data_IF_419561400794
#
_entry.id   IF_419561400794
#
_cell.length_a   1.000
_cell.length_b   1.000
_cell.length_c   1.000
_cell.angle_alpha   90.00
_cell.angle_beta   90.00
_cell.angle_gamma   90.00
#
_symmetry.space_group_name_H-M   'P 1'
#
loop_
_entity.id
_entity.type
_entity.pdbx_description
1 polymer ?
#
# COMPACT_ATOMS: atom_id res chain seq x y z
N UNK A 1 -1.91 -27.17 -1.01
CA UNK A 1 -2.80 -27.22 -2.32
C UNK A 1 -3.22 -25.78 -2.50
N UNK A 2 -4.52 -25.29 -2.00
CA UNK A 2 -5.19 -24.03 -2.57
C UNK A 2 -3.74 -22.89 -3.28
N UNK A 3 -3.32 -22.76 -2.08
CA UNK A 3 -2.38 -21.12 -2.53
C UNK A 3 -1.75 -21.37 -4.03
N UNK A 4 -1.10 -23.16 -4.26
CA UNK A 4 -0.72 -23.26 -5.34
C UNK A 4 -1.54 -23.42 -6.44
N UNK A 5 -2.53 -23.54 -6.17
CA UNK A 5 -3.56 -23.54 -6.70
C UNK A 5 -3.97 -21.70 -7.69
N UNK A 6 -3.90 -21.43 -6.46
CA UNK A 6 -4.24 -19.77 -7.03
C UNK A 6 -3.11 -19.21 -7.72
N UNK A 7 -1.59 -19.40 -7.09
CA UNK A 7 -0.65 -19.24 -7.71
C UNK A 7 -1.01 -19.40 -9.37
N UNK A 8 -0.96 -20.56 -9.30
CA UNK A 8 -0.96 -21.06 -10.84
C UNK A 8 -2.00 -20.02 -11.85
N UNK A 9 -3.38 -20.01 -11.18
CA UNK A 9 -4.00 -19.22 -11.86
C UNK A 9 -3.66 -17.77 -12.24
N UNK A 10 -2.73 -17.18 -11.22
CA UNK A 10 -1.98 -15.90 -11.29
C UNK A 10 -0.73 -16.00 -12.71
N UNK A 11 -0.11 -17.18 -12.54
CA UNK A 11 0.87 -17.41 -13.49
C UNK A 11 0.03 -17.44 -15.21
N UNK A 12 -1.34 -18.17 -15.09
CA UNK A 12 -1.46 -18.43 -16.39
C UNK A 12 -2.56 -17.22 -17.04
N UNK A 13 -2.94 -16.54 -15.90
CA UNK A 13 -3.72 -15.17 -16.40
C UNK A 13 -2.57 -14.04 -16.90
N UNK A 14 -1.50 -13.88 -16.38
CA UNK A 14 -0.32 -13.38 -16.30
C UNK A 14 0.20 -13.21 -17.71
N UNK A 15 0.23 -14.45 -17.96
CA UNK A 15 1.01 -14.67 -19.43
C UNK A 15 -0.06 -14.67 -20.54
N UNK A 16 -1.40 -14.83 -20.18
CA UNK A 16 -2.40 -14.25 -21.12
C UNK A 16 -2.41 -12.93 -21.32
N UNK A 17 -2.65 -12.22 -20.02
CA UNK A 17 -2.68 -10.76 -20.50
C UNK A 17 -0.94 -10.51 -21.20
N UNK A 18 0.28 -11.09 -20.72
CA UNK A 18 1.82 -10.69 -21.66
C UNK A 18 1.63 -11.14 -23.14
N UNK A 19 0.65 -12.24 -23.44
CA UNK A 19 0.50 -12.44 -25.24
C UNK A 19 -0.13 -11.17 -25.46
N UNK A 20 -1.47 -10.76 -25.24
CA UNK A 20 -2.58 -9.43 -25.52
C UNK A 20 -1.71 -8.66 -25.41
N UNK A 21 -0.60 -8.10 -24.67
CA UNK A 21 -0.62 -6.82 -24.11
C UNK A 21 0.79 -6.42 -24.37
N UNK A 22 1.39 -7.56 -24.54
CA UNK A 22 3.14 -7.25 -24.63
C UNK A 22 4.00 -7.80 -23.61
N UNK A 23 5.30 -7.90 -23.65
CA UNK A 23 6.31 -8.42 -22.66
C UNK A 23 6.40 -7.70 -21.84
N UNK A 24 6.45 -6.51 -21.80
CA UNK A 24 6.44 -5.19 -20.78
C UNK A 24 5.77 -5.82 -19.60
N UNK A 25 4.68 -5.94 -19.48
CA UNK A 25 4.27 -6.82 -18.33
C UNK A 25 4.93 -7.71 -17.52
N UNK A 26 5.80 -8.55 -17.96
CA UNK A 26 6.84 -9.30 -17.30
C UNK A 26 7.32 -8.76 -16.26
N UNK A 27 7.55 -7.40 -16.61
CA UNK A 27 8.75 -6.54 -16.13
C UNK A 27 7.86 -6.09 -14.60
N UNK A 28 6.54 -6.00 -14.41
CA UNK A 28 5.97 -5.99 -13.31
C UNK A 28 5.78 -7.37 -12.55
N UNK A 29 5.20 -8.42 -13.62
CA UNK A 29 4.59 -9.89 -13.08
C UNK A 29 5.53 -10.41 -12.38
N UNK A 30 6.60 -10.46 -12.96
CA UNK A 30 7.66 -11.79 -12.59
C UNK A 30 7.98 -11.06 -11.14
N UNK A 31 8.37 -9.95 -10.85
CA UNK A 31 9.00 -9.48 -9.55
C UNK A 31 7.58 -9.69 -8.38
N UNK A 32 6.52 -8.96 -8.81
CA UNK A 32 5.27 -9.38 -7.85
C UNK A 32 5.29 -10.74 -7.47
N UNK A 33 5.76 -12.24 -8.69
CA UNK A 33 5.49 -13.57 -7.99
C UNK A 33 6.60 -13.94 -7.22
N UNK A 34 7.51 -13.17 -7.32
CA UNK A 34 8.81 -13.56 -6.92
C UNK A 34 8.93 -12.74 -5.36
N UNK A 35 8.13 -11.55 -5.22
CA UNK A 35 8.10 -11.15 -3.94
C UNK A 35 6.98 -11.85 -2.89
N UNK A 36 5.99 -12.93 -3.73
CA UNK A 36 5.19 -13.33 -2.47
C UNK A 36 6.42 -14.24 -2.22
N UNK A 37 6.56 -15.20 -2.83
CA UNK A 37 7.42 -16.43 -2.06
C UNK A 37 8.88 -15.72 -1.29
N UNK A 38 9.46 -14.77 -1.69
CA UNK A 38 10.42 -14.23 -0.95
C UNK A 38 9.98 -13.60 0.49
N UNK A 39 8.81 -13.06 0.39
CA UNK A 39 7.97 -12.57 1.71
C UNK A 39 7.98 -13.71 3.20
N UNK A 40 7.83 -14.96 2.39
CA UNK A 40 7.61 -15.65 3.64
C UNK A 40 9.17 -16.01 3.87
N UNK A 41 10.05 -16.20 3.13
CA UNK A 41 11.03 -16.85 3.53
C UNK A 41 12.25 -15.86 4.12
N UNK A 42 12.47 -14.69 3.89
CA UNK A 42 13.51 -13.94 3.97
C UNK A 42 12.85 -12.69 4.46
N UNK A 43 11.89 -11.97 3.52
CA UNK A 43 11.41 -10.36 3.68
C UNK A 43 11.04 -10.02 4.97
N UNK A 44 10.38 -10.60 6.11
CA UNK A 44 9.79 -11.00 7.29
C UNK A 44 11.08 -11.13 8.19
N UNK A 45 12.56 -10.98 8.14
CA UNK A 45 13.43 -11.44 8.92
C UNK A 45 14.42 -9.89 8.40
N UNK A 46 13.93 -8.97 8.01
CA UNK A 46 14.14 -7.65 7.94
C UNK A 46 13.18 -6.41 8.08
N UNK A 47 13.61 -5.85 8.81
CA UNK A 47 12.27 -4.84 9.01
C UNK A 47 11.95 -4.34 8.08
N UNK A 48 13.17 -3.43 7.19
CA UNK A 48 12.57 -2.57 6.44
C UNK A 48 11.97 -3.54 5.39
N UNK A 49 12.63 -4.37 4.82
CA UNK A 49 11.56 -5.14 3.31
C UNK A 49 10.19 -5.88 4.13
N UNK A 50 10.59 -6.10 5.13
CA UNK A 50 9.41 -6.49 5.67
C UNK A 50 8.14 -5.21 5.98
N UNK A 51 8.43 -3.83 6.11
CA UNK A 51 7.29 -2.55 5.87
C UNK A 51 7.21 -2.40 4.29
N UNK A 52 8.12 -2.32 3.58
CA UNK A 52 8.32 -2.42 2.26
C UNK A 52 7.16 -2.94 1.69
N UNK A 53 7.88 -4.26 1.21
CA UNK A 53 7.35 -5.17 0.55
C UNK A 53 5.72 -5.62 0.59
N UNK A 54 5.03 -5.44 0.89
CA UNK A 54 3.22 -5.27 0.72
C UNK A 54 2.91 -3.87 -0.11
N UNK A 55 3.50 -2.81 0.39
CA UNK A 55 3.28 -1.69 -0.14
C UNK A 55 3.95 -1.59 -1.34
N UNK A 56 4.79 -2.49 -2.11
CA UNK A 56 5.54 -2.23 -3.03
C UNK A 56 4.52 -3.51 -4.22
N UNK A 57 4.27 -4.34 -3.55
CA UNK A 57 3.25 -5.60 -3.95
C UNK A 57 2.08 -4.92 -4.13
N UNK A 58 1.23 -4.26 -3.40
CA UNK A 58 -0.31 -3.72 -3.64
C UNK A 58 -0.35 -2.70 -4.60
N UNK A 59 0.53 -1.34 -4.04
CA UNK A 59 0.78 -0.49 -4.27
C UNK A 59 1.73 -0.17 -5.38
N UNK A 60 2.35 -0.11 -6.06
CA UNK A 60 3.74 -0.35 -7.13
C UNK A 60 3.12 -1.39 -7.86
N UNK A 61 3.29 -3.33 -7.68
CA UNK A 61 3.12 -3.42 -8.69
C UNK A 61 2.22 -4.08 -9.24
N UNK A 62 0.85 -4.00 -8.33
CA UNK A 62 -0.76 -4.02 -8.86
C UNK A 62 -1.17 -2.58 -9.55
N UNK A 63 -0.81 -1.47 -9.38
CA UNK A 63 -1.18 0.02 -9.09
C UNK A 63 -0.68 0.06 -10.90
N UNK A 64 0.48 -0.24 -11.07
CA UNK A 64 1.61 -0.01 -12.19
C UNK A 64 0.79 -0.77 -13.39
N UNK A 65 1.03 -2.51 -12.79
CA UNK A 65 0.02 -3.15 -13.56
C UNK A 65 -1.21 -3.33 -14.06
N UNK A 66 -2.29 -2.45 -13.13
CA UNK A 66 -3.17 -1.94 -13.70
C UNK A 66 -2.98 -0.81 -15.23
N UNK A 67 -2.65 -0.04 -14.56
CA UNK A 67 -2.40 1.02 -15.15
C UNK A 67 -2.03 1.13 -16.76
N UNK A 68 -0.67 -0.40 -16.73
CA UNK A 68 -0.09 -1.01 -18.08
C UNK A 68 -1.57 -1.87 -19.11
N UNK A 69 -2.05 -2.04 -18.23
CA UNK A 69 -3.25 -3.05 -18.62
C UNK A 69 -4.68 -2.46 -19.53
N UNK A 70 -4.46 -0.79 -18.95
CA UNK A 70 -5.62 0.04 -19.46
C UNK A 70 -5.50 0.92 -20.47
N UNK A 71 -4.17 1.33 -20.31
CA UNK A 71 -3.54 2.22 -21.01
C UNK A 71 -2.07 2.40 -21.75
N UNK A 72 -1.65 0.73 -21.70
CA UNK A 72 -0.27 0.80 -22.23
C UNK A 72 0.80 1.31 -22.11
N UNK A 73 0.57 2.07 -20.79
CA UNK A 73 1.25 3.61 -20.94
C UNK A 73 1.82 3.72 -19.21
N UNK A 74 3.09 4.09 -18.44
CA UNK A 74 3.28 4.24 -17.50
C UNK A 74 3.21 6.01 -17.29
N UNK A 75 2.31 6.13 -16.80
CA UNK A 75 2.53 8.20 -16.65
C UNK A 75 2.91 8.39 -15.39
N UNK A 76 3.48 9.42 -15.41
CA UNK A 76 3.82 10.18 -14.20
C UNK A 76 3.10 10.23 -12.69
N UNK A 77 2.00 10.05 -13.55
CA UNK A 77 0.48 10.30 -12.44
C UNK A 77 0.62 8.74 -11.79
N UNK A 78 0.49 8.01 -12.70
CA UNK A 78 0.87 6.67 -12.52
C UNK A 78 1.20 5.91 -11.49
N UNK A 79 2.46 6.78 -11.36
CA UNK A 79 3.61 6.54 -10.39
C UNK A 79 3.67 7.04 -9.13
N UNK A 80 2.90 8.01 -9.21
CA UNK A 80 3.05 9.20 -7.50
C UNK A 80 1.73 7.92 -7.55
N UNK A 81 0.81 8.17 -7.78
CA UNK A 81 -0.36 7.17 -7.04
C UNK A 81 0.26 5.71 -6.77
N UNK A 82 0.77 4.99 -7.73
CA UNK A 82 1.26 3.73 -7.00
C UNK A 82 2.13 4.08 -5.24
N UNK A 83 3.06 4.99 -5.50
CA UNK A 83 3.87 5.54 -4.71
C UNK A 83 3.14 6.07 -3.16
N UNK A 84 1.85 6.68 -3.37
CA UNK A 84 0.76 6.58 -2.37
C UNK A 84 0.02 5.51 -1.79
N UNK A 85 -0.04 4.74 -2.67
CA UNK A 85 -1.03 3.32 -2.42
C UNK A 85 0.06 2.86 -1.71
N UNK A 86 1.41 2.51 -2.16
CA UNK A 86 3.10 2.01 -1.23
C UNK A 86 2.71 2.27 0.12
N UNK A 87 2.63 3.76 0.46
CA UNK A 87 2.78 4.33 1.86
C UNK A 87 1.79 3.79 2.24
N UNK A 88 0.37 3.53 2.27
CA UNK A 88 -0.80 3.81 2.66
C UNK A 88 -0.81 1.81 3.01
N UNK A 89 -0.36 0.93 1.99
CA UNK A 89 -0.37 -0.56 2.46
C UNK A 89 0.68 -0.62 3.35
N UNK A 90 1.92 -0.19 3.23
CA UNK A 90 3.20 -0.09 4.48
C UNK A 90 2.44 -0.01 5.37
N UNK A 91 1.79 1.60 5.84
CA UNK A 91 1.05 1.44 7.36
C UNK A 91 -0.14 0.71 7.59
N UNK A 92 -0.94 0.25 6.75
CA UNK A 92 -1.91 -0.67 6.75
C UNK A 92 -0.72 -2.20 7.65
N UNK A 93 -0.11 -2.31 7.08
CA UNK A 93 0.82 -3.73 7.71
C UNK A 93 1.60 -3.36 9.05
N UNK A 94 2.41 -2.10 8.70
CA UNK A 94 2.95 -1.78 10.42
C UNK A 94 2.27 -1.84 11.27
N UNK A 95 1.11 -0.94 11.36
CA UNK A 95 -0.13 -1.17 12.42
C UNK A 95 -0.41 -2.06 12.96
N UNK A 96 -0.82 -2.86 12.10
CA UNK A 96 -1.60 -4.66 12.34
C UNK A 96 -0.17 -5.32 12.94
N UNK A 97 1.34 -5.06 12.70
CA UNK A 97 2.02 -5.66 13.71
C UNK A 97 2.31 -5.31 15.14
N UNK A 98 1.93 -4.33 15.61
CA UNK A 98 1.65 -3.75 16.70
C UNK A 98 1.07 -4.71 18.00
N UNK A 99 -0.32 -5.62 17.79
CA UNK A 99 -0.87 -6.34 18.22
C UNK A 99 0.15 -7.74 18.20
N UNK A 100 1.00 -7.88 17.52
CA UNK A 100 1.49 -9.13 17.03
C UNK A 100 2.76 -9.42 17.38
N UNK A 101 3.43 -8.46 18.21
CA UNK A 101 5.11 -8.35 18.59
C UNK A 101 5.33 -9.48 19.17
N UNK A 102 4.61 -10.11 20.40
CA UNK A 102 4.83 -11.30 20.85
C UNK A 102 4.76 -12.46 20.56
N UNK A 103 3.74 -13.00 20.11
CA UNK A 103 3.62 -13.89 18.80
C UNK A 103 5.05 -13.82 17.64
N UNK A 104 4.65 -12.66 16.82
CA UNK A 104 6.10 -12.66 15.81
C UNK A 104 7.33 -12.91 16.19
N UNK A 105 7.83 -12.19 17.55
CA UNK A 105 9.22 -12.73 18.16
C UNK A 105 9.70 -13.92 18.17
N UNK A 106 8.45 -14.93 19.27
CA UNK A 106 8.65 -15.87 19.08
C UNK A 106 9.11 -17.18 17.95
N UNK A 107 8.32 -16.48 17.15
CA UNK A 107 8.64 -17.17 15.98
C UNK A 107 9.77 -16.62 14.77
N UNK A 108 10.58 -16.15 15.38
CA UNK A 108 11.46 -15.32 14.60
C UNK A 108 11.32 -14.21 13.89
N UNK A 109 10.40 -13.65 13.34
CA UNK A 109 9.66 -12.35 12.79
C UNK A 109 11.17 -11.18 13.07
N UNK A 110 11.44 -10.46 11.96
CA UNK A 110 11.94 -9.35 12.88
C UNK A 110 11.46 -7.68 11.69
N UNK A 111 10.00 -6.99 12.22
CA UNK A 111 9.81 -5.94 11.54
C UNK A 111 9.95 -4.71 12.79
N UNK A 112 9.50 -3.74 12.40
CA UNK A 112 9.59 -2.21 13.58
C UNK A 112 9.21 -2.59 14.70
N UNK A 113 8.00 -2.43 14.42
CA UNK A 113 7.43 -3.12 16.21
C UNK A 113 8.71 -3.69 17.69
N UNK A 114 9.03 -4.66 16.80
CA UNK A 114 9.83 -5.82 17.53
C UNK A 114 11.69 -5.25 17.75
N UNK A 115 12.20 -4.61 16.62
CA UNK A 115 13.42 -3.88 16.79
C UNK A 115 13.36 -2.40 17.90
N UNK A 116 12.39 -1.66 17.14
CA UNK A 116 12.54 -0.28 17.70
C UNK A 116 11.70 0.06 18.54
N UNK A 117 10.69 -0.69 19.06
CA UNK A 117 10.07 -0.43 19.49
C UNK A 117 8.67 -0.02 19.15
N UNK A 118 6.88 -0.09 19.67
CA UNK A 118 5.56 0.45 19.08
C UNK A 118 5.86 1.44 18.97
N UNK A 119 6.41 2.32 19.81
CA UNK A 119 5.83 3.95 19.63
C UNK A 119 7.04 4.79 18.63
N UNK A 120 8.62 4.32 18.79
CA UNK A 120 8.88 4.32 17.44
C UNK A 120 8.37 4.26 16.08
N UNK A 121 8.25 3.25 15.90
CA UNK A 121 7.39 2.27 15.30
C UNK A 121 6.20 3.51 14.62
N UNK A 122 5.25 3.81 15.95
CA UNK A 122 4.34 5.30 15.10
C UNK A 122 4.58 6.33 14.83
N UNK A 123 6.16 6.80 15.15
CA UNK A 123 7.05 7.95 14.10
C UNK A 123 6.85 7.22 12.85
N UNK A 124 6.93 6.58 12.29
CA UNK A 124 7.44 5.67 11.10
C UNK A 124 6.17 5.94 10.34
N UNK A 125 4.89 5.43 11.39
CA UNK A 125 3.47 5.42 10.17
C UNK A 125 3.27 6.65 9.84
N UNK A 126 3.70 7.61 11.14
CA UNK A 126 3.04 8.92 10.74
C UNK A 126 3.76 9.65 9.65
N UNK A 127 4.99 9.09 9.74
CA UNK A 127 5.78 9.67 8.37
C UNK A 127 5.39 8.98 7.06
N UNK A 128 4.87 7.58 6.92
CA UNK A 128 4.81 7.72 5.51
C UNK A 128 3.38 7.99 5.18
N UNK A 129 2.02 8.03 6.53
CA UNK A 129 0.61 8.36 6.56
C UNK A 129 1.00 10.13 6.03
N UNK A 130 1.47 11.03 6.36
CA UNK A 130 2.28 12.14 5.75
C UNK A 130 2.91 12.74 4.41
N UNK A 131 3.74 11.50 4.09
CA UNK A 131 4.43 11.19 2.92
C UNK A 131 2.69 10.60 1.84
N UNK A 132 2.63 10.40 2.02
CA UNK A 132 1.04 10.03 1.24
C UNK A 132 0.33 11.14 0.85
N UNK A 133 0.15 11.95 1.61
CA UNK A 133 -0.60 12.95 1.28
C UNK A 133 0.34 14.00 0.76
N UNK A 134 1.52 14.27 1.07
CA UNK A 134 2.31 14.82 0.34
C UNK A 134 2.64 14.91 -0.92
N UNK A 135 2.85 13.27 -1.41
CA UNK A 135 2.84 13.19 -2.87
C UNK A 135 1.70 12.89 -3.30
N UNK A 136 0.45 12.75 -3.02
CA UNK A 136 -0.63 13.32 -3.80
C UNK A 136 -0.89 15.02 -4.10
N UNK A 137 -0.62 15.68 -3.00
CA UNK A 137 -0.69 16.97 -3.94
C UNK A 137 0.52 17.41 -4.45
N UNK A 138 1.92 16.75 -4.42
CA UNK A 138 3.10 17.43 -5.04
C UNK A 138 2.75 16.71 -6.60
N UNK A 139 1.44 15.79 -6.75
CA UNK A 139 1.09 15.30 -7.88
C UNK A 139 0.02 16.08 -9.33
N UNK A 140 -0.62 16.49 -7.52
CA UNK A 140 -1.96 17.57 -8.34
C UNK A 140 -1.34 18.90 -8.62
N UNK A 141 -0.15 19.32 -7.47
CA UNK A 141 0.54 21.09 -7.98
C UNK A 141 1.08 20.77 -9.46
N UNK A 142 1.96 19.35 -9.42
CA UNK A 142 2.79 19.30 -10.73
C UNK A 142 1.74 18.61 -12.26
N UNK A 143 0.23 19.16 -12.08
CA UNK A 143 -0.12 18.97 -12.96
C UNK A 143 -0.54 17.37 -13.51
N UNK A 144 0.07 16.10 -12.65
CA UNK A 144 0.29 14.75 -12.98
C UNK A 144 -0.84 14.49 -12.76
N UNK A 145 -1.60 14.71 -11.85
CA UNK A 145 -3.13 14.08 -11.57
C UNK A 145 -3.94 15.16 -11.73
N UNK A 146 -5.49 15.09 -11.97
CA UNK A 146 -6.75 16.22 -12.22
C UNK A 146 -6.85 16.36 -10.63
N UNK A 147 -7.20 17.93 -10.75
CA UNK A 147 -7.80 18.70 -9.47
C UNK A 147 -8.90 18.04 -8.34
N UNK A 148 -9.14 17.50 -9.33
CA UNK A 148 -10.33 16.15 -8.44
C UNK A 148 -9.66 15.23 -7.53
N UNK A 149 -8.70 14.88 -7.75
CA UNK A 149 -7.71 14.43 -6.68
C UNK A 149 -7.73 14.60 -5.53
N UNK A 150 -8.13 15.40 -4.80
CA UNK A 150 -8.39 16.51 -3.66
C UNK A 150 -8.97 16.23 -2.79
N UNK A 151 -10.12 15.38 -3.46
CA UNK A 151 -11.05 14.71 -2.75
C UNK A 151 -10.91 14.00 -1.66
N UNK A 152 -9.80 13.38 -1.93
CA UNK A 152 -8.89 12.42 -1.41
C UNK A 152 -8.73 13.06 0.22
N UNK A 153 -8.71 14.18 0.21
CA UNK A 153 -8.16 14.75 2.02
C UNK A 153 -8.89 14.60 2.80
N UNK A 154 -10.56 14.33 1.90
CA UNK A 154 -11.38 14.17 2.83
C UNK A 154 -11.69 13.44 3.95
N UNK A 155 -10.51 12.34 3.60
CA UNK A 155 -10.08 11.44 4.75
C UNK A 155 -9.14 11.69 5.83
N UNK A 156 -8.74 13.01 5.62
CA UNK A 156 -7.79 14.16 7.17
C UNK A 156 -8.38 14.42 8.37
N UNK A 157 -9.53 14.29 8.54
CA UNK A 157 -10.22 13.59 9.68
C UNK A 157 -10.16 12.64 10.27
N UNK A 158 -9.81 11.30 9.60
CA UNK A 158 -9.76 9.87 10.25
C UNK A 158 -8.01 10.25 10.25
N UNK A 159 -7.33 10.36 10.04
CA UNK A 159 -5.76 10.76 9.62
C UNK A 159 -5.74 11.51 11.00
N UNK A 160 -6.05 12.62 11.63
CA UNK A 160 -5.94 13.27 12.74
C UNK A 160 -6.76 12.82 13.93
N UNK A 161 -7.37 12.00 14.24
CA UNK A 161 -8.07 11.07 15.12
C UNK A 161 -6.89 10.09 14.92
N UNK A 162 -6.52 9.31 14.10
CA UNK A 162 -5.70 7.95 13.98
C UNK A 162 -4.32 8.59 14.70
N UNK A 163 -3.69 9.59 14.19
CA UNK A 163 -2.51 9.43 14.75
C UNK A 163 -2.06 9.90 15.89
N UNK A 164 -2.71 10.55 16.77
CA UNK A 164 -2.67 10.90 18.56
C UNK A 164 -3.16 9.60 19.54
N UNK A 165 -4.24 8.81 18.61
CA UNK A 165 -4.79 7.63 19.17
C UNK A 165 -3.78 6.42 18.94
N UNK A 166 -2.64 6.30 17.93
CA UNK A 166 -1.83 5.30 17.72
C UNK A 166 -0.64 5.77 18.67
N UNK A 167 -0.12 6.89 18.99
CA UNK A 167 0.85 7.44 19.71
C UNK A 167 0.29 7.19 21.56
N UNK A 168 -0.69 7.76 21.64
CA UNK A 168 -1.39 6.74 23.01
C UNK A 168 -1.33 5.82 23.37
N UNK A 169 -1.74 4.79 22.56
CA UNK A 169 -2.32 3.52 22.95
C UNK A 169 -1.20 2.66 21.84
N UNK A 170 -0.21 3.09 21.88
CA UNK A 170 1.06 2.47 21.08
C UNK A 170 1.73 0.97 21.70
N UNK A 171 1.55 1.16 23.29
CA UNK A 171 1.81 0.03 24.29
C UNK A 171 0.86 -1.16 24.81
N UNK A 172 -0.54 -0.46 23.99
CA UNK A 172 -1.96 -1.13 25.07
C UNK A 172 -2.26 -1.73 23.67
N UNK A 173 -2.28 -2.88 23.49
CA UNK A 173 -3.23 -3.53 22.43
C UNK A 173 -4.75 -3.54 22.39
N UNK A 174 -4.80 -3.93 23.13
CA UNK A 174 -6.25 -3.42 23.67
C UNK A 174 -6.73 -2.48 23.22
N UNK A 175 -6.32 -1.15 23.67
CA UNK A 175 -6.89 0.08 23.28
C UNK A 175 -6.74 0.38 21.67
N UNK A 176 -5.59 -0.33 20.98
CA UNK A 176 -5.50 -0.15 19.89
C UNK A 176 -6.43 -0.41 18.22
N UNK A 177 -7.12 -1.19 18.87
CA UNK A 177 -8.30 -2.14 18.26
C UNK A 177 -8.90 -1.06 17.84
N UNK A 178 -9.65 -0.33 17.66
CA UNK A 178 -10.67 0.90 17.02
C UNK A 178 -9.88 1.77 16.78
N UNK A 179 -8.19 1.99 16.51
CA UNK A 179 -7.25 2.39 15.53
C UNK A 179 -7.13 1.48 14.31
N UNK A 180 -6.98 0.10 14.84
CA UNK A 180 -6.88 -0.79 13.47
C UNK A 180 -8.24 -0.37 12.53
N UNK A 181 -9.14 -0.35 13.33
CA UNK A 181 -10.38 -0.32 12.38
C UNK A 181 -10.13 1.23 11.64
N UNK A 182 -10.44 2.05 12.19
CA UNK A 182 -9.43 3.33 11.62
C UNK A 182 -8.70 3.64 10.45
N UNK A 183 -7.64 3.10 10.48
CA UNK A 183 -6.63 2.90 9.67
C UNK A 183 -6.92 2.03 8.41
N UNK A 184 -7.88 0.62 8.41
CA UNK A 184 -8.54 0.05 7.09
C UNK A 184 -9.24 0.71 6.84
N UNK A 185 -10.18 1.51 7.42
CA UNK A 185 -11.34 2.80 6.79
C UNK A 185 -10.31 3.60 5.67
N UNK A 186 -9.37 4.32 6.49
CA UNK A 186 -8.62 5.04 5.85
C UNK A 186 -7.93 4.43 4.68
N UNK A 187 -7.08 3.57 4.70
CA UNK A 187 -6.68 2.53 3.67
C UNK A 187 -7.26 2.39 2.40
N UNK A 188 -8.69 2.27 2.68
CA UNK A 188 -9.95 1.98 1.80
C UNK A 188 -10.64 3.76 1.60
N UNK A 189 -10.90 4.30 2.15
CA UNK A 189 -11.56 5.58 1.59
C UNK A 189 -10.66 6.50 0.84
N UNK A 190 -9.37 6.46 0.67
CA UNK A 190 -8.37 7.29 -0.07
C UNK A 190 -8.37 6.86 -0.99
N UNK A 191 -7.91 5.86 -1.19
CA UNK A 191 -8.04 5.43 -2.80
C UNK A 191 -9.13 5.54 -3.66
N UNK A 192 -10.40 5.00 -2.95
CA UNK A 192 -12.01 5.05 -3.40
C UNK A 192 -12.11 6.48 -4.02
N UNK A 193 -11.55 7.33 -3.10
CA UNK A 193 -11.71 8.90 -3.33
C UNK A 193 -10.80 9.68 -4.49
N UNK A 194 -9.78 9.10 -4.09
CA UNK A 194 -8.97 9.03 -5.90
C UNK A 194 -9.46 8.67 -7.15
N UNK A 195 -9.73 7.48 -6.80
CA UNK A 195 -10.51 6.79 -8.28
C UNK A 195 -11.39 7.60 -8.70
N UNK A 196 -12.30 7.85 -7.70
CA UNK A 196 -13.87 8.84 -8.18
C UNK A 196 -13.29 10.24 -8.44
N UNK A 197 -12.26 10.95 -7.85
CA UNK A 197 -11.20 12.23 -8.57
C UNK A 197 -10.99 12.17 -10.06
N UNK A 198 -10.16 10.72 -10.28
CA UNK A 198 -9.87 10.53 -11.75
C UNK A 198 -11.20 10.24 -12.66
N UNK A 199 -12.01 9.18 -11.86
CA UNK A 199 -13.46 9.42 -12.97
C UNK A 199 -14.41 10.55 -13.31
N UNK A 200 -14.02 11.47 -12.17
CA UNK A 200 -14.78 12.91 -12.40
C UNK A 200 -13.85 13.22 -13.46
N UNK A 201 -13.01 13.35 -13.29
CA UNK A 201 -12.10 14.23 -14.42
C UNK A 201 -11.88 13.99 -16.01
N UNK A 202 -12.37 12.42 -16.20
CA UNK A 202 -12.72 11.40 -17.12
C UNK A 202 -13.53 12.59 -18.44
N UNK A 203 -12.96 12.82 -19.25
CA UNK A 203 -14.19 13.48 -20.20
C UNK A 203 -15.08 12.53 -20.15
N UNK A 204 -16.64 12.83 -20.32
CA UNK A 204 -17.84 12.14 -20.44
C UNK A 204 -17.81 11.51 -21.79
N UNK A 205 -17.52 11.61 -23.23
CA UNK A 205 -17.32 11.86 -24.52
C UNK A 205 -15.99 11.01 -25.09
N UNK A 206 -15.89 9.56 -24.26
CA UNK A 206 -14.60 9.11 -24.68
C UNK A 206 -15.00 8.03 -24.61
#
# INVERSE_FOLDING_TARGET
>A
MLACSCLLLVIISGLYLTIQLGWALLLIGIPGVLLIYAYTQYINRSPLLCLLAPGIGFGFFMTLGASWVFSAELSSGAVLLAAVITCLVSNLLLLNQFPDVDADRQVGRRHYPIVIGRRRSAAIFTLLLLLSYLLLLVAVIATLLPPHCLLALLTLPLAAKLLPGIFHNANTPLRLTPYLALNVALVHSLPLLLALGLFWAAPLNA
#
